data_IF_586735846484
#
_entry.id   IF_586735846484
#
_cell.length_a   1.000
_cell.length_b   1.000
_cell.length_c   1.000
_cell.angle_alpha   90.00
_cell.angle_beta   90.00
_cell.angle_gamma   90.00
#
_symmetry.space_group_name_H-M   'P 1'
#
loop_
_entity.id
_entity.type
_entity.pdbx_description
1 polymer ?
#
# COMPACT_ATOMS: atom_id res chain seq x y z
N UNK A 1 -8.60 -6.02 -18.44
CA UNK A 1 -7.56 -5.74 -17.14
C UNK A 1 -6.79 -6.43 -17.05
N UNK A 2 -5.67 -5.38 -16.98
CA UNK A 2 -4.17 -5.93 -17.07
C UNK A 2 -4.20 -6.36 -16.21
N UNK A 3 -3.71 -8.12 -16.25
CA UNK A 3 -2.98 -8.96 -15.73
C UNK A 3 -1.69 -8.43 -15.71
N UNK A 4 -1.24 -7.68 -14.14
CA UNK A 4 -0.12 -7.45 -14.11
C UNK A 4 0.54 -6.06 -14.24
N UNK A 5 -0.23 -5.37 -13.80
CA UNK A 5 -0.01 -3.81 -13.52
C UNK A 5 1.32 -3.82 -12.37
N UNK A 6 2.09 -2.93 -12.56
CA UNK A 6 3.04 -2.57 -11.70
C UNK A 6 2.53 -1.77 -10.86
N UNK A 7 2.67 -1.75 -9.96
CA UNK A 7 2.24 -0.91 -8.05
C UNK A 7 3.36 -0.65 -7.37
N UNK A 8 3.87 0.19 -7.32
CA UNK A 8 4.51 0.87 -6.31
C UNK A 8 4.26 1.63 -5.20
N UNK A 9 4.46 0.79 -4.20
CA UNK A 9 4.30 1.34 -3.03
C UNK A 9 5.06 2.35 -1.99
N UNK A 10 5.30 3.16 -1.85
CA UNK A 10 6.03 4.13 -1.91
C UNK A 10 5.63 4.28 -0.17
N UNK A 11 6.48 4.15 0.91
CA UNK A 11 6.28 3.89 2.10
C UNK A 11 6.87 4.53 3.20
N UNK A 12 6.09 5.88 3.89
CA UNK A 12 7.55 6.81 4.98
C UNK A 12 7.85 5.82 6.00
N UNK A 13 8.26 6.44 6.67
CA UNK A 13 8.80 5.70 8.86
C UNK A 13 7.19 6.35 8.76
N UNK A 14 7.08 5.77 10.22
CA UNK A 14 5.93 5.92 11.45
C UNK A 14 6.56 5.70 12.42
N UNK A 15 6.01 6.13 13.34
CA UNK A 15 6.17 5.84 14.60
C UNK A 15 5.65 4.58 15.26
N UNK A 16 6.36 3.87 15.89
CA UNK A 16 5.64 2.49 16.52
C UNK A 16 6.43 1.92 17.80
N UNK A 17 5.80 2.03 19.40
CA UNK A 17 6.51 1.76 20.02
C UNK A 17 7.70 2.56 20.28
N UNK A 18 6.84 4.04 20.33
CA UNK A 18 7.86 5.54 20.10
C UNK A 18 9.32 5.20 19.74
N UNK A 19 9.51 4.50 18.45
CA UNK A 19 10.58 4.26 17.56
C UNK A 19 9.75 4.95 16.05
N UNK A 20 10.47 5.59 15.44
CA UNK A 20 10.15 5.97 14.58
C UNK A 20 10.93 5.53 13.11
N UNK A 21 10.47 4.45 12.17
CA UNK A 21 11.23 3.62 11.43
C UNK A 21 10.13 3.20 10.33
N UNK A 22 11.30 2.83 9.19
CA UNK A 22 10.48 2.17 7.53
C UNK A 22 9.89 0.92 7.96
N UNK A 23 8.69 0.44 8.35
CA UNK A 23 7.77 -0.82 8.65
C UNK A 23 7.45 -1.51 7.56
N UNK A 24 7.50 -2.46 7.42
CA UNK A 24 6.86 -3.37 6.40
C UNK A 24 5.52 -4.02 7.16
N UNK A 25 5.00 -4.34 7.91
CA UNK A 25 4.42 -5.02 9.28
C UNK A 25 2.97 -4.15 8.80
N UNK A 26 2.74 -3.59 8.46
CA UNK A 26 0.86 -2.85 7.97
C UNK A 26 0.50 -3.14 6.58
N UNK A 27 1.84 -2.69 6.09
CA UNK A 27 1.93 -2.67 4.33
C UNK A 27 1.77 -4.20 4.01
N UNK A 28 1.65 -5.12 4.23
CA UNK A 28 1.84 -7.01 4.30
C UNK A 28 0.39 -7.08 3.85
N UNK A 29 -0.33 -6.35 4.82
CA UNK A 29 -1.64 -6.66 4.65
C UNK A 29 -2.21 -5.58 2.64
N UNK A 30 -1.72 -4.75 2.55
CA UNK A 30 -2.32 -4.04 1.29
C UNK A 30 -1.59 -4.81 0.21
N UNK A 31 -0.57 -5.41 0.29
CA UNK A 31 0.45 -6.35 -0.67
C UNK A 31 -0.19 -7.53 -0.49
N UNK A 32 -0.51 -8.14 -0.01
CA UNK A 32 -1.51 -9.24 -0.32
C UNK A 32 -2.77 -9.09 -1.28
N UNK A 33 -3.59 -8.21 -0.46
CA UNK A 33 -4.59 -7.76 -1.10
C UNK A 33 -4.37 -7.53 -2.98
N UNK A 34 -3.42 -6.82 -2.85
CA UNK A 34 -3.15 -6.44 -4.01
C UNK A 34 -2.36 -7.80 -4.96
N UNK A 35 -1.52 -8.62 -4.92
CA UNK A 35 -1.17 -9.90 -4.87
C UNK A 35 -2.15 -10.80 -5.32
N UNK A 36 -3.21 -10.98 -4.34
CA UNK A 36 -4.32 -11.73 -4.60
C UNK A 36 -5.30 -11.45 -5.47
N UNK A 37 -5.32 -10.27 -6.15
CA UNK A 37 -5.96 -9.67 -7.62
C UNK A 37 -5.01 -9.78 -8.96
N UNK A 38 -3.74 -10.10 -8.49
CA UNK A 38 -2.70 -10.64 -9.60
C UNK A 38 -1.75 -9.13 -10.33
N UNK A 39 -1.33 -8.36 -9.25
CA UNK A 39 -0.83 -7.05 -9.48
C UNK A 39 0.88 -7.54 -8.29
N UNK A 40 1.61 -6.87 -9.38
CA UNK A 40 3.20 -6.98 -8.81
C UNK A 40 3.50 -6.03 -8.00
N UNK A 41 3.44 -5.85 -6.39
CA UNK A 41 3.69 -4.61 -5.69
C UNK A 41 5.38 -4.42 -5.26
N UNK A 42 5.54 -3.64 -5.52
CA UNK A 42 7.16 -3.12 -5.14
C UNK A 42 7.02 -2.48 -3.82
N UNK A 43 8.36 -2.21 -3.16
CA UNK A 43 7.98 -1.46 -1.63
C UNK A 43 9.00 0.19 -2.00
N UNK A 44 8.69 0.64 -1.86
CA UNK A 44 9.85 1.82 -2.19
C UNK A 44 9.87 2.59 -0.62
N UNK A 45 11.13 2.85 0.04
CA UNK A 45 11.06 3.72 0.92
C UNK A 45 10.65 5.17 0.76
N UNK A 46 9.80 6.20 1.28
CA UNK A 46 9.61 7.41 1.19
C UNK A 46 10.54 8.40 2.50
N UNK A 47 10.69 9.55 2.33
CA UNK A 47 10.87 10.54 3.29
C UNK A 47 9.57 11.02 4.49
N UNK A 48 8.64 10.79 3.60
CA UNK A 48 7.29 11.22 3.91
C UNK A 48 6.84 10.84 5.21
N UNK A 49 6.70 11.53 6.06
CA UNK A 49 6.23 10.78 7.32
C UNK A 49 4.85 10.15 7.60
N UNK A 50 4.63 8.48 7.52
CA UNK A 50 3.69 8.38 8.14
C UNK A 50 2.35 8.06 7.02
N UNK A 51 3.20 8.08 5.42
CA UNK A 51 2.30 8.05 4.58
C UNK A 51 2.29 7.19 3.79
N UNK A 52 1.61 6.39 3.17
CA UNK A 52 1.84 5.56 2.31
C UNK A 52 1.39 6.06 0.78
N UNK A 53 2.17 5.74 -0.33
CA UNK A 53 1.84 6.18 -1.92
C UNK A 53 1.59 4.83 -2.81
N UNK A 54 0.21 4.74 -2.96
CA UNK A 54 0.44 3.85 -4.22
C UNK A 54 0.79 4.39 -6.35
N UNK A 55 1.63 3.76 -6.54
CA UNK A 55 1.92 4.28 -7.61
C UNK A 55 1.85 3.14 -8.73
N UNK A 56 1.43 3.71 -9.63
CA UNK A 56 0.80 2.59 -10.66
C UNK A 56 1.09 3.01 -12.23
N UNK A 57 2.08 2.65 -12.77
CA UNK A 57 2.69 2.93 -14.25
C UNK A 57 3.27 4.41 -14.25
N UNK A 58 3.59 4.72 -12.76
CA UNK A 58 4.15 6.33 -12.49
C UNK A 58 3.38 6.97 -12.10
N UNK A 59 1.99 6.51 -12.05
CA UNK A 59 1.06 7.77 -11.68
C UNK A 59 0.55 7.18 -10.32
N UNK A 60 0.46 8.66 -9.47
CA UNK A 60 0.00 8.21 -7.90
C UNK A 60 -1.64 8.01 -8.07
N UNK A 61 -1.66 6.68 -8.12
CA UNK A 61 -3.53 6.61 -7.32
C UNK A 61 -4.19 6.36 -6.63
N UNK A 62 -3.42 6.52 -5.40
CA UNK A 62 -4.06 6.87 -4.11
C UNK A 62 -2.97 7.03 -2.66
N UNK A 63 -3.28 7.51 -2.39
CA UNK A 63 -2.29 7.65 -1.08
C UNK A 63 -3.31 7.62 0.52
N UNK A 64 -2.85 7.10 1.63
CA UNK A 64 -3.26 6.98 2.75
C UNK A 64 -1.96 7.04 3.66
N UNK A 65 -2.83 7.32 5.02
CA UNK A 65 -1.64 7.23 6.35
C UNK A 65 -1.29 5.78 6.82
N UNK A 66 -0.41 5.39 6.68
CA UNK A 66 0.08 4.38 7.60
C UNK A 66 -0.52 3.95 8.50
N UNK A 67 -1.27 4.38 9.53
CA UNK A 67 -1.53 4.20 10.99
C UNK A 67 -3.00 3.93 10.50
N UNK A 68 -3.54 4.18 9.36
CA UNK A 68 -4.88 3.79 8.73
C UNK A 68 -4.88 2.30 8.25
N UNK A 69 -3.78 1.49 7.72
CA UNK A 69 -4.01 0.29 7.04
C UNK A 69 -3.92 0.01 9.05
N UNK A 70 -4.43 -1.76 9.21
CA UNK A 70 -4.98 -2.31 9.67
C UNK A 70 -3.17 -3.49 10.22
N UNK A 71 -2.73 -3.74 11.30
CA UNK A 71 -1.93 -4.27 11.51
C UNK A 71 -1.71 -5.57 11.06
N UNK A 72 -1.22 -6.24 10.44
CA UNK A 72 -0.98 -7.49 9.65
C UNK A 72 -2.46 -7.98 9.51
N UNK A 73 -1.86 -9.12 8.65
CA UNK A 73 -3.07 -10.17 8.00
C UNK A 73 -3.39 -10.38 6.14
N UNK A 74 -4.04 -10.25 5.94
CA UNK A 74 -4.34 -10.64 4.55
C UNK A 74 -5.08 -9.24 3.78
N UNK A 75 -5.69 -8.01 4.58
CA UNK A 75 -5.61 -7.26 4.13
C UNK A 75 -7.18 -6.57 3.41
N UNK A 76 -7.74 -8.36 3.70
CA UNK A 76 -9.13 -8.22 3.13
C UNK A 76 -10.45 -7.35 3.90
N UNK A 77 -10.19 -7.56 4.90
CA UNK A 77 -11.43 -6.86 5.69
C UNK A 77 -11.30 -5.81 5.87
N UNK A 78 -10.10 -4.84 5.86
CA UNK A 78 -9.17 -3.68 5.77
C UNK A 78 -9.93 -2.96 4.85
N UNK A 79 -11.02 -1.30 5.17
CA UNK A 79 -11.28 -0.49 3.81
C UNK A 79 -10.43 0.18 2.95
N UNK A 80 -9.27 0.83 3.51
CA UNK A 80 -8.26 1.19 3.00
C UNK A 80 -7.49 0.01 2.21
N UNK A 81 -7.61 -0.86 1.95
CA UNK A 81 -6.68 -2.11 1.00
C UNK A 81 -8.16 -2.26 0.38
N UNK A 82 -9.23 -2.06 0.43
CA UNK A 82 -10.56 -2.42 -0.82
C UNK A 82 -10.71 -0.87 -1.79
N UNK A 83 -10.38 0.20 -0.80
CA UNK A 83 -10.23 1.17 -1.43
C UNK A 83 -8.81 1.32 -2.64
N UNK A 84 -7.75 1.02 -1.90
CA UNK A 84 -6.63 1.20 -2.56
C UNK A 84 -6.81 0.64 -3.72
N UNK A 85 -6.87 -1.17 -3.33
CA UNK A 85 -7.12 -2.06 -4.77
C UNK A 85 -8.27 -1.66 -5.54
N UNK A 86 -9.66 -0.74 -5.54
CA UNK A 86 -10.44 -0.19 -6.87
C UNK A 86 -9.81 1.12 -7.08
N UNK A 87 -8.79 1.56 -6.37
CA UNK A 87 -8.09 2.53 -7.16
C UNK A 87 -7.24 2.14 -8.18
N UNK A 88 -6.34 1.30 -7.70
CA UNK A 88 -5.54 0.46 -8.99
C UNK A 88 -6.24 0.05 -9.75
N UNK A 89 -7.41 -0.36 -9.79
CA UNK A 89 -8.63 -1.22 -10.75
C UNK A 89 -9.13 0.37 -11.45
N UNK A 90 -9.51 1.38 -11.35
CA UNK A 90 -9.86 2.18 -11.96
C UNK A 90 -9.07 2.80 -12.84
N UNK A 91 -7.86 2.93 -12.10
CA UNK A 91 -6.62 3.71 -13.21
C UNK A 91 -6.17 2.88 -14.47
N UNK A 92 -7.02 1.68 -14.76
CA UNK A 92 -6.89 1.34 -15.72
C UNK A 92 -7.74 0.39 -16.58
#
# INVERSE_FOLDING_TARGET
MPANARVTLRYGPYESNGLVQHRTFRLQGLQAALRARGHKCMLEESPVWNMVELVVNGELVFSCLIKQLEFGGDGKLDPVCKEAVTAVENAY
#
